data_IF_607784292710
#
_entry.id   IF_607784292710
#
_cell.length_a   1.000
_cell.length_b   1.000
_cell.length_c   1.000
_cell.angle_alpha   90.00
_cell.angle_beta   90.00
_cell.angle_gamma   90.00
#
_symmetry.space_group_name_H-M   'P 1'
#
loop_
_entity.id
_entity.type
_entity.pdbx_description
1 polymer ?
#
# COMPACT_ATOMS: atom_id res chain seq x y z
N UNK A 1 40.14 -52.31 0.45
CA UNK A 1 39.81 -50.43 0.82
C UNK A 1 38.18 -50.59 0.69
N UNK A 2 37.27 -49.91 1.74
CA UNK A 2 36.21 -49.74 1.20
C UNK A 2 36.19 -48.19 1.02
N UNK A 3 35.13 -47.69 0.14
CA UNK A 3 34.98 -46.43 -0.33
C UNK A 3 33.69 -46.28 0.02
N UNK A 4 33.61 -45.61 1.33
CA UNK A 4 32.24 -44.82 1.90
C UNK A 4 32.21 -43.63 0.68
N UNK A 5 30.82 -44.41 -0.14
CA UNK A 5 29.86 -43.48 -0.45
C UNK A 5 29.22 -42.13 0.65
N UNK A 6 29.64 -40.83 0.33
CA UNK A 6 28.81 -40.18 1.43
C UNK A 6 27.40 -39.34 0.64
N UNK A 7 26.33 -39.49 0.59
CA UNK A 7 25.42 -39.25 -0.36
C UNK A 7 25.29 -37.81 1.08
N UNK A 8 25.77 -36.86 0.07
CA UNK A 8 25.41 -35.17 0.39
C UNK A 8 24.10 -34.96 -0.01
N UNK A 9 23.04 -35.41 1.11
CA UNK A 9 21.85 -34.59 0.88
C UNK A 9 21.68 -33.07 0.40
N UNK A 10 21.21 -33.00 -0.67
CA UNK A 10 21.21 -31.22 -0.46
C UNK A 10 19.65 -30.93 -0.22
N UNK A 11 19.55 -29.93 1.01
CA UNK A 11 18.53 -29.64 1.73
C UNK A 11 18.37 -28.79 0.86
N UNK A 12 17.04 -28.79 0.17
CA UNK A 12 16.04 -27.58 -0.54
C UNK A 12 15.93 -27.03 0.58
N UNK A 13 16.79 -25.28 0.75
CA UNK A 13 16.01 -24.71 1.15
C UNK A 13 14.67 -24.04 0.66
N UNK A 14 13.53 -24.43 1.22
CA UNK A 14 12.00 -24.02 0.79
C UNK A 14 12.05 -22.68 1.59
N UNK A 15 12.53 -21.89 0.78
CA UNK A 15 11.50 -20.75 1.08
C UNK A 15 10.29 -20.81 0.56
N UNK A 16 9.07 -20.95 1.90
CA UNK A 16 7.69 -21.29 1.41
C UNK A 16 7.39 -19.83 0.78
N UNK A 17 7.71 -19.35 -0.52
CA UNK A 17 6.55 -18.44 -1.59
C UNK A 17 5.47 -19.25 -1.32
N UNK A 18 4.56 -18.37 -1.27
CA UNK A 18 2.83 -18.53 -0.69
C UNK A 18 2.51 -19.12 -1.99
N UNK A 19 1.79 -20.38 -2.32
CA UNK A 19 0.84 -20.67 -3.22
C UNK A 19 0.29 -19.53 -4.34
N UNK A 20 -0.15 -19.91 -5.62
CA UNK A 20 -0.96 -19.07 -6.51
C UNK A 20 -1.67 -18.69 -6.16
N UNK A 21 -2.60 -17.96 -5.31
CA UNK A 21 -3.99 -17.16 -5.10
C UNK A 21 -5.01 -17.70 -6.27
N UNK A 22 -6.10 -18.76 -5.37
CA UNK A 22 -7.38 -19.33 -6.48
C UNK A 22 -8.16 -18.21 -7.06
N UNK A 23 -8.39 -18.03 -7.99
CA UNK A 23 -8.59 -16.81 -8.79
C UNK A 23 -10.13 -16.59 -8.48
N UNK A 24 -11.10 -17.47 -7.14
CA UNK A 24 -12.23 -16.55 -7.08
C UNK A 24 -12.31 -16.46 -5.75
N UNK A 25 -10.81 -16.21 -5.18
CA UNK A 25 -10.38 -15.55 -3.58
C UNK A 25 -9.87 -14.06 -3.86
N UNK A 26 -10.41 -12.95 -3.00
CA UNK A 26 -9.62 -11.90 -2.86
C UNK A 26 -8.22 -12.03 -2.77
N UNK A 27 -7.41 -10.90 -2.91
CA UNK A 27 -6.05 -10.48 -2.70
C UNK A 27 -5.90 -10.64 -0.97
N UNK A 28 -6.80 -9.86 -0.67
CA UNK A 28 -7.13 -9.56 1.12
C UNK A 28 -7.46 -10.73 1.56
N UNK A 29 -8.01 -11.52 1.18
CA UNK A 29 -8.87 -13.14 1.89
C UNK A 29 -7.73 -14.35 1.96
N UNK A 30 -7.19 -14.03 0.51
CA UNK A 30 -6.18 -15.08 0.40
C UNK A 30 -4.72 -14.77 1.44
N UNK A 31 -4.18 -13.47 1.61
CA UNK A 31 -2.92 -13.39 2.19
C UNK A 31 -3.35 -13.33 3.51
N UNK A 32 -4.29 -12.81 4.05
CA UNK A 32 -4.83 -13.03 5.17
C UNK A 32 -4.61 -14.47 5.93
N UNK A 33 -5.40 -15.40 5.03
CA UNK A 33 -5.88 -16.86 5.59
C UNK A 33 -4.15 -17.51 5.82
N UNK A 34 -3.60 -17.25 4.48
CA UNK A 34 -2.27 -17.60 4.50
C UNK A 34 -1.30 -17.66 5.29
N UNK A 35 -1.02 -16.21 5.69
CA UNK A 35 -0.56 -15.40 7.16
C UNK A 35 -0.65 -15.99 8.06
N UNK A 36 -2.34 -15.49 8.88
CA UNK A 36 -2.99 -15.76 10.00
C UNK A 36 -4.03 -17.02 10.23
N UNK A 37 -4.26 -17.96 9.22
CA UNK A 37 -4.88 -19.25 9.29
C UNK A 37 -5.99 -18.68 9.12
N UNK A 38 -6.97 -17.69 9.71
CA UNK A 38 -8.39 -17.69 9.69
C UNK A 38 -8.87 -16.50 9.11
N UNK A 39 -9.65 -15.97 7.77
CA UNK A 39 -10.07 -14.69 7.44
C UNK A 39 -11.13 -14.40 8.32
N UNK A 40 -11.08 -13.18 9.09
CA UNK A 40 -11.40 -12.33 10.28
C UNK A 40 -11.37 -10.70 10.05
N UNK A 41 -12.20 -9.99 10.34
CA UNK A 41 -12.43 -8.66 10.03
C UNK A 41 -10.66 -8.28 10.89
N UNK A 42 -10.77 -8.71 11.71
CA UNK A 42 -9.06 -8.27 13.07
C UNK A 42 -7.97 -8.65 12.13
N UNK A 43 -8.41 -10.00 11.59
CA UNK A 43 -6.91 -10.70 10.90
C UNK A 43 -7.10 -9.44 9.68
N UNK A 44 -7.75 -9.34 8.95
CA UNK A 44 -7.21 -8.64 7.59
C UNK A 44 -6.96 -7.37 7.87
N UNK A 45 -7.25 -6.31 8.89
CA UNK A 45 -6.86 -5.11 9.36
C UNK A 45 -5.54 -5.27 9.72
N UNK A 46 -5.08 -6.71 10.68
CA UNK A 46 -3.92 -6.53 10.68
C UNK A 46 -2.88 -7.31 9.56
N UNK A 47 -3.29 -7.32 8.82
CA UNK A 47 -2.66 -7.57 7.18
C UNK A 47 -2.56 -6.15 6.54
N UNK A 48 -3.10 -5.76 6.22
CA UNK A 48 -3.51 -4.31 6.13
C UNK A 48 -2.22 -3.38 6.58
N UNK A 49 -2.63 -3.26 7.88
CA UNK A 49 -1.81 -2.44 8.94
C UNK A 49 -0.31 -2.72 8.75
N UNK A 50 0.33 -4.15 8.70
CA UNK A 50 1.76 -4.82 8.37
C UNK A 50 2.64 -4.03 7.02
N UNK A 51 1.32 -4.77 5.54
CA UNK A 51 1.49 -3.97 4.49
C UNK A 51 1.97 -2.56 4.42
N UNK A 52 0.58 -1.86 4.90
CA UNK A 52 0.84 -0.55 4.74
C UNK A 52 1.87 0.03 5.71
N UNK A 53 1.95 -0.35 6.75
CA UNK A 53 3.16 -0.15 7.32
C UNK A 53 4.32 0.07 6.71
N UNK A 54 4.90 -1.04 6.13
CA UNK A 54 6.05 -1.50 5.51
C UNK A 54 5.97 -0.75 4.04
N UNK A 55 5.37 -0.44 3.46
CA UNK A 55 5.29 0.61 2.18
C UNK A 55 5.45 2.22 3.10
N UNK A 56 4.85 2.63 3.79
CA UNK A 56 5.43 3.86 4.34
C UNK A 56 6.68 3.85 4.37
N UNK A 57 7.16 3.37 5.85
CA UNK A 57 8.07 3.36 6.60
C UNK A 57 9.53 2.68 6.84
N UNK A 58 9.09 1.30 5.44
CA UNK A 58 10.11 0.51 4.79
C UNK A 58 10.17 -0.93 6.19
N UNK A 59 10.86 -1.84 5.68
CA UNK A 59 11.25 -2.83 6.91
C UNK A 59 11.44 -2.36 8.10
N UNK A 60 10.49 -2.63 9.18
CA UNK A 60 10.86 -3.00 10.49
C UNK A 60 10.52 -4.20 11.33
N UNK A 61 10.64 -4.64 12.21
CA UNK A 61 10.63 -6.31 13.01
C UNK A 61 9.36 -6.61 12.87
N UNK A 62 8.91 -7.86 11.81
CA UNK A 62 8.20 -8.23 10.83
C UNK A 62 7.50 -8.88 12.44
N UNK A 63 6.14 -9.42 12.64
CA UNK A 63 5.57 -9.69 13.69
C UNK A 63 6.17 -11.94 13.49
N UNK A 64 6.54 -12.02 14.66
CA UNK A 64 6.72 -14.10 14.36
C UNK A 64 5.34 -14.29 14.28
N UNK A 65 5.20 -14.94 12.82
CA UNK A 65 3.85 -15.71 12.68
C UNK A 65 4.10 -17.75 12.96
N UNK A 66 4.01 -18.12 13.35
CA UNK A 66 3.73 -19.61 13.40
C UNK A 66 3.80 -20.00 12.11
N UNK A 67 4.93 -20.47 11.30
CA UNK A 67 4.49 -21.27 9.96
C UNK A 67 4.84 -20.59 9.01
N UNK A 68 4.96 -19.17 9.26
CA UNK A 68 5.29 -18.50 8.04
C UNK A 68 6.92 -17.93 8.12
N UNK A 69 7.39 -18.25 6.73
CA UNK A 69 8.69 -17.36 7.01
C UNK A 69 8.77 -16.42 6.05
N UNK A 70 9.42 -14.93 6.49
CA UNK A 70 9.12 -13.87 5.80
C UNK A 70 10.49 -14.06 4.87
N UNK A 71 10.20 -13.63 3.19
CA UNK A 71 10.96 -13.28 2.32
C UNK A 71 11.79 -12.16 3.18
N UNK A 72 13.25 -12.04 2.75
CA UNK A 72 14.00 -10.76 2.88
C UNK A 72 14.35 -10.27 1.72
N UNK A 73 13.18 -9.03 1.32
CA UNK A 73 13.29 -7.76 0.87
C UNK A 73 13.28 -6.49 1.06
N UNK A 74 14.14 -5.80 0.91
CA UNK A 74 14.40 -4.44 0.86
C UNK A 74 12.98 -3.72 0.49
N UNK A 75 12.43 -3.02 1.58
CA UNK A 75 11.87 -1.85 1.57
C UNK A 75 12.28 -0.60 1.97
N UNK A 76 12.44 -0.11 1.40
CA UNK A 76 13.12 1.72 1.74
C UNK A 76 12.14 2.35 2.64
N UNK A 77 10.44 2.35 1.82
CA UNK A 77 8.91 3.00 2.01
C UNK A 77 9.30 4.34 1.47
N UNK A 78 7.75 5.14 1.35
CA UNK A 78 7.83 6.10 0.59
C UNK A 78 8.42 7.10 1.29
N UNK A 79 8.48 7.38 2.34
CA UNK A 79 9.13 7.97 3.28
C UNK A 79 10.59 8.41 2.99
N UNK A 80 11.12 7.22 2.43
CA UNK A 80 12.81 7.20 1.72
C UNK A 80 12.71 7.72 0.85
N UNK A 81 14.16 8.27 0.09
CA UNK A 81 14.65 8.76 -0.83
C UNK A 81 14.37 8.08 -2.12
N UNK A 82 14.31 7.85 -3.44
CA UNK A 82 14.09 7.19 -4.44
C UNK A 82 14.51 7.14 -5.66
N UNK A 83 15.14 6.86 -6.62
CA UNK A 83 15.25 7.06 -7.82
C UNK A 83 14.23 6.35 -8.85
N UNK A 84 14.16 6.89 -10.02
CA UNK A 84 12.71 6.00 -10.47
C UNK A 84 13.34 6.64 -12.47
N UNK A 85 13.80 5.77 -13.04
CA UNK A 85 14.27 5.81 -14.56
C UNK A 85 15.13 7.15 -14.46
N UNK A 86 16.34 7.12 -13.35
CA UNK A 86 17.06 8.16 -13.21
C UNK A 86 16.71 9.87 -12.50
N UNK A 87 15.53 9.72 -12.35
CA UNK A 87 14.71 10.69 -11.53
C UNK A 87 14.96 10.37 -10.29
N UNK A 88 15.52 11.47 -9.20
CA UNK A 88 15.67 11.37 -8.01
C UNK A 88 14.18 11.85 -7.35
N UNK A 89 13.33 11.01 -6.68
CA UNK A 89 12.02 10.98 -5.63
C UNK A 89 12.00 10.99 -4.06
N UNK A 90 11.14 12.08 -3.45
CA UNK A 90 11.37 12.30 -2.44
C UNK A 90 9.71 12.91 -2.10
N UNK A 91 9.02 11.64 -1.36
CA UNK A 91 7.65 12.06 -1.52
C UNK A 91 7.22 12.75 0.17
N UNK A 92 8.54 12.52 1.05
CA UNK A 92 8.32 13.64 2.35
C UNK A 92 7.85 14.40 2.79
N UNK A 93 8.29 15.30 1.47
CA UNK A 93 7.30 16.83 1.97
C UNK A 93 6.03 17.09 2.06
N UNK A 94 5.53 15.86 1.31
CA UNK A 94 4.09 15.88 1.35
C UNK A 94 3.39 15.17 2.60
N UNK A 95 4.08 14.46 3.32
CA UNK A 95 3.80 14.11 4.80
C UNK A 95 3.74 14.72 5.86
N UNK A 96 4.84 15.56 5.64
CA UNK A 96 5.94 16.12 7.02
C UNK A 96 5.45 17.66 7.29
N UNK A 97 4.25 18.37 6.11
CA UNK A 97 4.01 19.45 6.37
C UNK A 97 4.66 20.37 5.37
N UNK A 98 6.02 20.28 4.83
CA UNK A 98 7.17 20.64 3.77
C UNK A 98 6.46 22.23 2.71
N UNK A 99 5.41 20.93 2.25
CA UNK A 99 4.54 21.91 1.42
C UNK A 99 3.15 21.88 1.03
N UNK A 100 2.45 23.09 0.72
CA UNK A 100 1.07 23.22 0.33
C UNK A 100 0.37 22.10 -0.26
N UNK A 101 0.41 21.15 -0.19
CA UNK A 101 -0.15 20.22 -0.82
C UNK A 101 -1.57 19.28 -0.80
N UNK A 102 -2.34 19.71 0.46
CA UNK A 102 -3.17 19.56 1.19
C UNK A 102 -4.47 19.60 0.41
N UNK A 103 -5.97 19.46 0.63
CA UNK A 103 -6.84 19.97 -0.16
C UNK A 103 -7.82 20.25 0.80
N UNK A 104 -7.19 20.87 1.97
CA UNK A 104 -8.24 21.85 2.95
C UNK A 104 -8.03 23.12 2.48
N UNK A 105 -7.65 23.89 1.69
CA UNK A 105 -7.22 25.43 1.32
C UNK A 105 -8.52 25.56 0.34
N UNK A 106 -9.25 24.71 -0.12
CA UNK A 106 -9.96 25.17 -1.10
C UNK A 106 -9.90 24.91 -2.44
N UNK A 107 -9.39 26.03 -3.16
CA UNK A 107 -8.88 25.97 -4.32
C UNK A 107 -7.34 26.28 -4.15
N UNK A 108 -6.77 26.21 -2.95
CA UNK A 108 -5.57 26.33 -2.74
C UNK A 108 -4.75 25.04 -2.16
N UNK A 109 -3.50 24.58 -2.23
CA UNK A 109 -2.95 23.81 -1.39
C UNK A 109 -2.57 24.29 0.12
N UNK A 110 -3.23 23.44 1.19
CA UNK A 110 -2.05 23.74 2.21
C UNK A 110 -1.02 22.85 2.97
N UNK A 111 -0.10 23.24 3.51
CA UNK A 111 0.82 22.81 4.73
C UNK A 111 -0.12 21.93 6.27
N UNK A 112 -0.03 20.44 5.94
CA UNK A 112 -0.22 19.91 6.87
C UNK A 112 0.79 18.88 7.01
N UNK A 113 1.06 18.96 8.45
CA UNK A 113 1.87 17.19 8.80
C UNK A 113 0.78 16.28 9.31
N UNK A 114 0.92 15.46 8.47
CA UNK A 114 0.22 13.96 8.67
C UNK A 114 1.68 12.93 9.39
N UNK A 115 2.67 13.74 9.88
CA UNK A 115 3.29 12.51 10.86
C UNK A 115 3.28 13.37 12.22
N UNK A 116 2.54 13.92 12.80
CA UNK A 116 2.24 14.95 13.52
C UNK A 116 1.76 13.99 15.07
N UNK A 117 2.03 12.27 14.87
CA UNK A 117 1.70 11.80 16.50
C UNK A 117 2.93 10.72 16.45
N UNK A 118 4.02 10.77 16.06
CA UNK A 118 5.03 9.74 16.75
C UNK A 118 6.07 9.20 15.35
N UNK A 119 5.14 10.23 14.19
CA UNK A 119 6.28 9.77 12.98
C UNK A 119 5.66 8.31 12.83
N UNK A 120 7.16 7.75 12.16
CA UNK A 120 7.69 6.38 11.91
C UNK A 120 7.56 5.34 13.27
N UNK A 121 8.29 5.94 14.45
CA UNK A 121 8.01 5.08 15.46
C UNK A 121 6.64 4.82 15.92
N UNK A 122 5.22 4.42 16.17
CA UNK A 122 4.27 4.21 16.41
C UNK A 122 3.48 3.25 15.45
N UNK A 123 4.68 3.45 13.71
CA UNK A 123 4.15 2.53 12.64
C UNK A 123 4.70 0.94 13.26
N UNK A 124 6.28 1.53 13.62
CA UNK A 124 7.18 0.29 13.83
C UNK A 124 6.53 -0.66 15.15
N UNK A 125 5.69 -0.34 16.03
CA UNK A 125 4.44 -1.02 16.81
C UNK A 125 3.09 -1.56 16.36
N UNK A 126 3.24 -1.52 15.20
CA UNK A 126 2.23 -1.89 13.92
C UNK A 126 1.25 -0.90 14.75
N UNK A 127 0.84 0.22 15.19
CA UNK A 127 -0.34 1.54 15.62
C UNK A 127 -0.02 2.21 14.62
N UNK A 128 -1.32 3.16 13.95
CA UNK A 128 -1.10 4.00 13.20
C UNK A 128 -0.77 5.71 13.59
N UNK A 129 -0.70 5.92 15.01
CA UNK A 129 -0.19 6.88 15.31
C UNK A 129 -0.12 6.68 17.37
N UNK A 130 0.52 7.55 17.94
CA UNK A 130 0.49 7.25 19.79
C UNK A 130 -1.13 7.25 19.72
N UNK A 131 -1.92 8.35 19.46
CA UNK A 131 -3.29 8.63 19.63
C UNK A 131 -4.52 8.65 18.68
N UNK A 132 -5.81 9.27 18.67
CA UNK A 132 -6.84 8.90 17.73
C UNK A 132 -7.27 9.53 17.15
N UNK A 133 -6.72 11.13 17.17
CA UNK A 133 -7.16 12.13 16.61
C UNK A 133 -5.90 13.11 16.00
N UNK A 134 -5.08 12.58 15.90
CA UNK A 134 -4.15 13.14 15.14
C UNK A 134 -4.21 13.12 13.22
N UNK A 135 -3.72 13.84 12.53
CA UNK A 135 -3.70 13.88 11.03
C UNK A 135 -2.91 12.37 10.72
N UNK A 136 -1.80 12.21 11.42
CA UNK A 136 -1.16 11.07 11.02
C UNK A 136 -2.27 9.38 11.63
N UNK A 137 -3.33 9.67 12.72
CA UNK A 137 -3.64 8.36 13.06
C UNK A 137 -5.16 8.85 12.08
N UNK A 138 -5.82 9.95 11.20
CA UNK A 138 -6.60 9.96 10.35
C UNK A 138 -5.65 9.23 8.68
N UNK A 139 -5.06 9.87 8.80
CA UNK A 139 -4.08 9.31 7.59
C UNK A 139 -3.67 7.47 7.49
N UNK A 140 -3.55 7.34 8.51
CA UNK A 140 -3.11 5.91 8.25
C UNK A 140 -4.28 4.94 8.47
N UNK A 141 -5.26 5.12 9.50
CA UNK A 141 -6.43 4.50 9.49
C UNK A 141 -7.19 4.60 7.97
N UNK A 142 -7.26 5.33 7.15
CA UNK A 142 -7.79 5.62 6.21
C UNK A 142 -6.91 4.99 5.13
N UNK A 143 -5.24 4.63 4.81
CA UNK A 143 -4.74 3.92 4.11
C UNK A 143 -5.10 2.28 4.37
N UNK A 144 -5.26 1.96 5.96
CA UNK A 144 -5.91 0.37 5.94
C UNK A 144 -7.31 -0.04 5.73
N UNK A 145 -8.09 0.96 5.29
CA UNK A 145 -9.11 0.98 4.99
C UNK A 145 -9.54 1.05 3.72
N UNK A 146 -9.16 2.06 3.17
CA UNK A 146 -8.71 2.15 1.12
C UNK A 146 -8.41 0.66 0.73
N UNK A 147 -6.84 0.64 1.16
CA UNK A 147 -6.25 -0.64 0.65
C UNK A 147 -7.17 -1.83 0.53
N UNK A 148 -7.72 -2.39 1.94
CA UNK A 148 -8.70 -2.97 2.23
C UNK A 148 -10.00 -2.79 1.06
N UNK A 149 -10.23 -1.99 0.66
CA UNK A 149 -11.72 -2.37 -0.08
C UNK A 149 -11.02 -2.28 -1.22
N UNK A 150 -9.58 -1.63 -1.79
CA UNK A 150 -9.11 -1.88 -3.41
C UNK A 150 -8.76 -3.55 -3.21
N UNK A 151 -7.99 -4.28 -2.26
CA UNK A 151 -7.42 -5.84 -2.78
C UNK A 151 -8.78 -6.66 -2.29
N UNK A 152 -9.81 -6.00 -1.97
CA UNK A 152 -10.90 -6.93 -1.65
C UNK A 152 -11.57 -6.93 -0.54
N UNK A 153 -10.71 -7.00 0.53
CA UNK A 153 -11.38 -7.66 2.05
C UNK A 153 -12.74 -7.46 2.48
N UNK A 154 -13.22 -9.21 2.28
CA UNK A 154 -14.72 -9.45 2.73
C UNK A 154 -14.87 -9.03 3.66
N UNK A 155 -14.51 -8.96 4.82
CA UNK A 155 -14.81 -8.90 6.17
C UNK A 155 -14.86 -7.22 6.70
N UNK A 156 -14.43 -6.72 5.48
CA UNK A 156 -14.53 -4.82 5.89
C UNK A 156 -15.76 -4.59 6.16
N UNK A 157 -16.04 -3.40 7.27
CA UNK A 157 -16.84 -2.95 7.79
C UNK A 157 -17.17 -3.71 8.93
N UNK A 158 -16.96 -4.72 9.34
CA UNK A 158 -17.13 -5.57 10.40
C UNK A 158 -16.60 -5.12 11.80
N UNK A 159 -17.11 -5.52 13.15
CA UNK A 159 -16.31 -5.30 13.92
C UNK A 159 -14.61 -5.73 13.76
N UNK A 160 -13.70 -5.03 14.07
CA UNK A 160 -12.78 -4.85 13.85
C UNK A 160 -11.90 -4.30 12.89
N UNK A 161 -12.65 -3.95 11.64
CA UNK A 161 -11.90 -3.48 10.80
C UNK A 161 -13.52 -2.63 9.76
N UNK A 162 -12.75 -1.09 10.34
CA UNK A 162 -13.83 0.00 9.62
C UNK A 162 -13.98 -0.13 7.94
N UNK A 163 -15.07 0.37 7.63
CA UNK A 163 -15.33 0.94 6.29
C UNK A 163 -14.63 2.27 5.81
N UNK A 164 -14.19 2.59 4.83
CA UNK A 164 -13.37 3.53 4.73
C UNK A 164 -14.71 4.71 4.25
N UNK A 165 -14.49 5.46 5.13
CA UNK A 165 -15.33 6.62 4.93
C UNK A 165 -14.78 7.93 4.14
N UNK A 166 -14.05 7.88 3.84
CA UNK A 166 -13.11 9.41 3.32
C UNK A 166 -13.44 9.85 2.49
N UNK A 167 -12.81 10.72 1.62
CA UNK A 167 -13.38 11.15 -0.10
C UNK A 167 -13.72 9.79 -0.90
N UNK A 168 -14.55 10.22 -2.02
CA UNK A 168 -14.35 9.23 -3.12
C UNK A 168 -13.79 9.59 -4.39
N UNK A 169 -13.29 11.30 -4.15
CA UNK A 169 -12.47 11.11 -5.42
C UNK A 169 -10.67 11.07 -5.29
N UNK A 170 -9.95 10.51 -5.33
CA UNK A 170 -8.74 10.54 -4.70
C UNK A 170 -8.18 11.85 -5.84
N UNK A 171 -8.67 11.79 -6.97
CA UNK A 171 -8.29 13.53 -7.35
C UNK A 171 -8.18 14.51 -6.59
N UNK A 172 -9.65 14.56 -6.10
CA UNK A 172 -9.76 15.86 -5.49
C UNK A 172 -9.23 16.03 -4.06
N UNK A 173 -8.41 14.57 -3.19
CA UNK A 173 -7.79 14.89 -2.29
C UNK A 173 -6.02 14.84 -2.72
N UNK A 174 -5.80 14.23 -3.69
CA UNK A 174 -3.94 14.51 -3.96
C UNK A 174 -4.14 15.84 -5.29
N UNK A 175 -5.09 16.37 -5.50
CA UNK A 175 -5.05 17.74 -7.01
C UNK A 175 -3.51 18.15 -6.29
N UNK A 176 -3.33 18.79 -5.16
CA UNK A 176 -2.40 19.85 -5.02
C UNK A 176 -0.82 19.16 -4.83
N UNK A 177 -1.08 18.11 -4.99
CA UNK A 177 0.57 17.49 -4.85
C UNK A 177 0.96 17.49 -6.00
N UNK A 178 0.14 17.67 -6.72
CA UNK A 178 0.97 17.28 -8.41
C UNK A 178 1.87 16.37 -8.82
N UNK A 179 1.68 15.35 -8.59
CA UNK A 179 2.59 13.94 -8.66
C UNK A 179 2.71 13.57 -9.96
N UNK A 180 4.05 13.51 -10.26
CA UNK A 180 4.85 13.44 -11.51
C UNK A 180 4.58 12.00 -11.59
N UNK A 181 4.76 11.42 -12.80
CA UNK A 181 5.27 9.81 -13.09
C UNK A 181 6.08 9.09 -12.30
N UNK A 182 7.05 10.02 -12.25
CA UNK A 182 7.95 8.96 -11.36
C UNK A 182 8.32 8.90 -9.38
N UNK A 183 7.09 9.89 -9.19
CA UNK A 183 6.55 9.70 -7.46
C UNK A 183 5.83 8.92 -7.53
N UNK A 184 4.80 9.05 -8.64
CA UNK A 184 3.59 7.77 -8.55
C UNK A 184 4.06 6.64 -8.59
N UNK A 185 4.93 6.33 -9.80
CA UNK A 185 5.50 5.15 -9.80
C UNK A 185 6.80 4.47 -8.85
N UNK A 186 7.02 5.96 -8.03
CA UNK A 186 7.86 5.30 -6.85
C UNK A 186 6.93 4.71 -5.84
N UNK A 187 5.97 5.72 -5.34
CA UNK A 187 5.18 5.03 -4.87
C UNK A 187 4.35 3.72 -5.01
N UNK A 188 3.69 3.12 -5.62
CA UNK A 188 3.49 1.70 -6.54
C UNK A 188 4.88 0.77 -6.58
N UNK A 189 6.04 0.88 -6.69
CA UNK A 189 7.11 0.64 -6.14
C UNK A 189 7.12 -0.01 -4.86
N UNK A 190 6.85 0.88 -4.28
CA UNK A 190 6.94 0.61 -2.21
C UNK A 190 5.84 -0.21 -1.77
N UNK A 191 4.81 0.00 -2.17
CA UNK A 191 3.40 -0.94 -2.38
C UNK A 191 3.69 -2.41 -2.71
N UNK A 192 4.62 -2.64 -3.96
CA UNK A 192 5.02 -3.52 -4.57
C UNK A 192 5.73 -4.55 -3.57
N UNK A 193 7.25 -3.96 -2.85
CA UNK A 193 7.69 -4.37 -2.36
C UNK A 193 7.51 -4.63 -1.27
N UNK A 194 6.67 -3.75 -0.45
CA UNK A 194 6.04 -3.94 0.68
C UNK A 194 4.93 -5.22 0.78
N UNK A 195 4.11 -5.81 -0.08
CA UNK A 195 3.53 -6.58 -0.40
C UNK A 195 4.31 -8.09 -0.43
N UNK A 196 5.85 -7.64 -1.36
CA UNK A 196 6.72 -8.94 -1.98
C UNK A 196 7.64 -9.33 -0.66
N UNK A 197 7.48 -8.45 0.53
CA UNK A 197 8.19 -8.64 2.13
C UNK A 197 7.58 -9.87 2.66
N UNK A 198 6.01 -9.93 2.14
CA UNK A 198 4.99 -10.65 3.19
C UNK A 198 5.07 -11.74 2.60
N UNK A 199 5.39 -11.97 1.27
CA UNK A 199 5.46 -13.35 0.40
C UNK A 199 4.32 -13.42 -0.09
N UNK A 200 3.64 -12.03 -0.83
CA UNK A 200 2.51 -11.93 -2.16
C UNK A 200 3.32 -12.38 -3.32
N UNK A 201 2.55 -13.25 -3.89
CA UNK A 201 3.53 -13.82 -5.24
C UNK A 201 3.69 -12.70 -6.12
N UNK A 202 4.05 -12.74 -7.27
CA UNK A 202 4.70 -11.47 -8.24
C UNK A 202 3.25 -11.41 -9.08
N UNK A 203 2.91 -12.48 -9.35
CA UNK A 203 1.92 -12.26 -10.15
C UNK A 203 0.73 -11.18 -9.33
N UNK A 204 0.05 -11.51 -8.12
CA UNK A 204 -0.45 -10.54 -7.16
C UNK A 204 -0.05 -9.17 -7.06
N UNK A 205 1.44 -9.33 -6.76
CA UNK A 205 2.18 -7.89 -7.27
C UNK A 205 1.83 -6.79 -8.35
N UNK A 206 1.91 -7.92 -8.88
CA UNK A 206 1.49 -7.18 -10.18
C UNK A 206 0.03 -6.70 -10.88
N UNK A 207 -0.78 -8.03 -9.88
CA UNK A 207 -2.17 -7.26 -10.54
C UNK A 207 -2.43 -5.74 -9.26
N UNK A 208 -1.97 -5.82 -8.20
CA UNK A 208 -1.80 -4.74 -7.50
C UNK A 208 -1.85 -3.30 -7.79
N UNK A 209 -0.25 -3.36 -8.94
CA UNK A 209 0.33 -2.41 -9.17
C UNK A 209 -0.71 -2.25 -10.82
N UNK A 210 -1.19 -2.96 -11.62
CA UNK A 210 -2.13 -2.88 -12.86
C UNK A 210 -3.40 -2.37 -12.21
N UNK A 211 -3.83 -1.97 -10.79
CA UNK A 211 -5.04 -2.02 -9.94
C UNK A 211 -4.93 -0.32 -10.14
N UNK A 212 -3.41 0.05 -9.42
CA UNK A 212 -3.02 1.27 -9.07
C UNK A 212 -2.81 2.07 -10.41
N UNK A 213 -2.01 1.73 -11.04
CA UNK A 213 -2.43 2.27 -12.49
C UNK A 213 -3.38 2.64 -13.14
N UNK A 214 -4.17 1.92 -13.48
CA UNK A 214 -5.94 1.99 -14.03
C UNK A 214 -6.34 2.76 -13.44
N UNK A 215 -6.52 2.64 -12.03
CA UNK A 215 -7.61 3.93 -11.08
C UNK A 215 -6.84 5.34 -10.78
N UNK A 216 -5.43 5.42 -10.66
CA UNK A 216 -4.94 6.41 -10.06
C UNK A 216 -3.75 7.15 -11.20
N UNK A 217 -3.08 6.42 -12.52
CA UNK A 217 -2.29 6.78 -13.44
C UNK A 217 -2.28 7.67 -14.64
N UNK A 218 -3.69 7.59 -14.90
CA UNK A 218 -4.00 8.41 -15.85
C UNK A 218 -5.13 9.48 -15.72
N UNK A 219 -4.23 10.92 -16.60
CA UNK A 219 -5.13 12.15 -16.42
C UNK A 219 -6.37 11.78 -17.30
N UNK A 220 -7.35 12.24 -16.68
CA UNK A 220 -8.98 13.04 -17.41
C UNK A 220 -9.91 11.40 -17.64
N UNK A 221 -9.44 10.40 -17.03
CA UNK A 221 -9.99 9.48 -17.28
C UNK A 221 -11.41 9.32 -16.11
N UNK A 222 -12.40 8.87 -17.04
CA UNK A 222 -13.66 8.76 -16.61
C UNK A 222 -13.48 8.44 -15.25
N UNK A 223 -15.04 9.26 -14.17
CA UNK A 223 -14.82 9.16 -13.11
C UNK A 223 -15.29 7.56 -12.95
N UNK A 224 -15.19 6.59 -11.98
CA UNK A 224 -14.74 5.55 -11.59
C UNK A 224 -15.40 5.20 -10.23
N UNK A 225 -15.98 4.18 -9.62
CA UNK A 225 -16.51 3.37 -8.84
C UNK A 225 -15.60 2.46 -7.99
N UNK A 226 -15.00 3.44 -7.02
CA UNK A 226 -13.77 2.19 -6.41
C UNK A 226 -14.43 1.86 -5.14
N UNK A 227 -14.98 2.91 -4.17
CA UNK A 227 -15.27 2.53 -3.07
C UNK A 227 -16.79 2.19 -3.22
N UNK A 228 -17.16 0.75 -3.12
CA UNK A 228 -18.72 0.35 -3.65
C UNK A 228 -20.22 1.53 -3.12
N UNK A 229 -19.90 1.38 -2.31
CA UNK A 229 -20.67 2.46 -1.10
C UNK A 229 -20.67 3.77 -1.46
N UNK A 230 -20.07 4.21 -2.67
CA UNK A 230 -20.27 5.70 -2.52
C UNK A 230 -20.63 6.04 -4.41
N UNK A 231 -20.49 7.04 -4.58
CA UNK A 231 -20.56 7.19 -6.38
C UNK A 231 -19.40 7.51 -6.81
N UNK A 232 -19.62 7.10 -8.22
CA UNK A 232 -18.25 7.36 -8.89
C UNK A 232 -17.62 8.74 -9.22
N UNK A 233 -16.49 9.00 -9.07
CA UNK A 233 -16.12 10.17 -9.12
C UNK A 233 -14.29 10.09 -9.56
N UNK A 234 -13.49 10.99 -10.37
CA UNK A 234 -11.78 11.67 -10.44
C UNK A 234 -11.07 10.69 -9.52
N UNK A 235 -10.35 9.86 -9.85
CA UNK A 235 -9.40 9.15 -9.20
C UNK A 235 -8.36 9.29 -9.73
N UNK A 236 -8.02 10.10 -10.69
CA UNK A 236 -6.42 10.38 -11.36
C UNK A 236 -5.78 11.12 -10.13
N UNK A 237 -4.39 10.46 -9.83
CA UNK A 237 -3.61 11.06 -8.60
C UNK A 237 -2.28 11.48 -9.65
N UNK A 238 -1.45 10.64 -10.57
CA UNK A 238 -0.78 11.25 -11.52
C UNK A 238 -1.30 12.18 -12.15
N UNK A 239 -1.38 13.51 -12.05
CA UNK A 239 -1.51 14.71 -12.72
C UNK A 239 -0.76 15.12 -13.12
N UNK A 240 0.82 15.38 -12.75
CA UNK A 240 1.86 16.16 -12.82
C UNK A 240 2.97 15.86 -14.43
N UNK A 241 4.22 16.32 -13.86
CA UNK A 241 5.09 15.84 -15.42
C UNK A 241 4.57 14.65 -15.61
N UNK A 242 5.05 14.15 -16.64
CA UNK A 242 5.27 12.79 -17.49
C UNK A 242 3.94 12.17 -17.17
N UNK A 243 3.12 12.12 -16.54
CA UNK A 243 1.98 11.32 -16.45
C UNK A 243 1.23 11.30 -17.63
N UNK A 244 0.40 10.07 -18.01
CA UNK A 244 0.02 9.64 -19.03
C UNK A 244 -1.51 10.21 -19.12
N UNK A 245 -2.13 10.32 -20.36
CA UNK A 245 -3.34 11.07 -20.68
C UNK A 245 -4.50 9.99 -21.06
N UNK A 246 -5.51 9.56 -20.50
CA UNK A 246 -6.33 8.74 -20.82
C UNK A 246 -6.80 8.81 -22.51
N UNK A 247 -6.84 7.69 -23.06
CA UNK A 247 -7.59 8.08 -24.50
C UNK A 247 -8.70 9.06 -24.87
N UNK A 248 -9.76 8.63 -24.00
CA UNK A 248 -11.25 9.12 -24.70
C UNK A 248 -10.64 10.15 -23.27
N UNK A 249 -9.86 11.31 -22.62
CA UNK A 249 -10.15 12.60 -22.37
C UNK A 249 -11.45 13.36 -22.07
N UNK A 250 -12.24 13.26 -21.10
CA UNK A 250 -13.04 14.56 -20.44
C UNK A 250 -12.43 15.74 -19.59
N UNK A 251 -11.47 16.13 -19.70
CA UNK A 251 -11.43 17.75 -18.96
C UNK A 251 -11.38 18.76 -19.63
#
# INVERSE_FOLDING_TARGET
MYTKTTLLAAAALAGSAMAQRPANMSICDYYTTALLKNNTAANQATVLTLVVNTAVIGNYTKPQIPGVTFPDIAVPGILANGTVNGTMVNLLPYFNGGLASTNRGGDEGTSVNFLDDGGAVPLMMNKPANGTSSNQYFLLTHLYEYFGTLLGCSQQGMTGFSKYEGSNSQYSVHKFMDLSEAQFTYFIQQVGLSAASFGVTTDDVTAVAMSLEKAFGMKCAAATKIVPSQDAAEQAICIGDGCPTAMNASC
#
